data_IF_181914996161
#
_entry.id   IF_181914996161
#
_cell.length_a   1.000
_cell.length_b   1.000
_cell.length_c   1.000
_cell.angle_alpha   90.00
_cell.angle_beta   90.00
_cell.angle_gamma   90.00
#
_symmetry.space_group_name_H-M   'P 1'
#
loop_
_entity.id
_entity.type
_entity.pdbx_description
1 polymer ?
#
# COMPACT_ATOMS: atom_id res chain seq x y z
N UNK A 1 6.54 -12.84 25.60
CA UNK A 1 5.32 -12.30 25.25
C UNK A 1 4.98 -12.75 23.86
N UNK A 2 4.18 -13.88 24.31
CA UNK A 2 4.03 -14.93 22.74
C UNK A 2 2.49 -14.05 22.42
N UNK A 3 1.43 -13.68 22.90
CA UNK A 3 0.21 -13.28 22.59
C UNK A 3 0.06 -12.65 21.47
N UNK A 4 0.99 -11.33 20.62
CA UNK A 4 0.25 -10.64 19.48
C UNK A 4 0.58 -11.38 18.75
N UNK A 5 1.75 -12.42 18.19
CA UNK A 5 1.84 -13.33 17.47
C UNK A 5 0.67 -14.09 16.91
N UNK A 6 0.48 -14.87 18.18
CA UNK A 6 -0.98 -15.65 18.09
C UNK A 6 -1.93 -15.18 17.37
N UNK A 7 -2.43 -13.94 17.44
CA UNK A 7 -3.40 -13.12 16.67
C UNK A 7 -3.38 -12.99 15.67
N UNK A 8 -2.09 -12.44 15.50
CA UNK A 8 -1.76 -12.43 13.77
C UNK A 8 -1.75 -13.68 12.81
N UNK A 9 -1.91 -14.70 13.64
CA UNK A 9 -1.51 -15.91 13.19
C UNK A 9 -2.79 -16.62 12.95
N UNK A 10 -4.07 -16.22 14.18
CA UNK A 10 -5.50 -16.71 14.16
C UNK A 10 -5.82 -15.73 13.16
N UNK A 11 -5.97 -14.39 12.52
CA UNK A 11 -6.28 -13.91 11.65
C UNK A 11 -6.32 -14.01 10.55
N UNK A 12 -4.33 -14.45 10.26
CA UNK A 12 -4.13 -14.90 9.08
C UNK A 12 -4.82 -17.02 8.91
N UNK A 13 -4.80 -17.26 9.78
CA UNK A 13 -5.01 -18.97 10.01
C UNK A 13 -7.05 -18.99 9.34
N UNK A 14 -7.44 -17.94 10.21
CA UNK A 14 -8.86 -17.62 9.53
C UNK A 14 -8.74 -17.09 8.64
N UNK A 15 -7.84 -16.12 7.79
CA UNK A 15 -8.06 -16.22 6.41
C UNK A 15 -7.41 -17.14 5.30
N UNK A 16 -6.79 -18.22 6.10
CA UNK A 16 -6.54 -20.14 5.06
C UNK A 16 -8.03 -20.60 5.43
N UNK A 17 -8.31 -20.73 6.79
CA UNK A 17 -9.42 -21.45 6.91
C UNK A 17 -10.74 -20.91 6.17
N UNK A 18 -10.96 -19.78 6.08
CA UNK A 18 -12.18 -19.47 4.50
C UNK A 18 -11.74 -19.35 3.68
N UNK A 19 -10.28 -20.00 3.27
CA UNK A 19 -10.15 -20.03 1.83
C UNK A 19 -11.40 -20.49 0.59
N UNK A 20 -12.15 -21.27 0.73
CA UNK A 20 -13.42 -21.82 -0.07
C UNK A 20 -14.16 -20.48 -0.23
N UNK A 21 -14.23 -19.32 0.58
CA UNK A 21 -15.18 -18.49 0.72
C UNK A 21 -15.14 -16.94 0.65
N UNK A 22 -13.70 -16.55 0.70
CA UNK A 22 -12.92 -15.22 0.33
C UNK A 22 -11.85 -15.51 -0.71
N UNK A 23 -11.39 -16.10 -1.28
CA UNK A 23 -11.06 -16.21 -2.53
C UNK A 23 -11.98 -15.67 -3.95
N UNK A 24 -13.20 -16.37 -3.69
CA UNK A 24 -13.82 -15.95 -4.52
C UNK A 24 -14.96 -14.61 -4.62
N UNK A 25 -15.08 -14.04 -3.13
CA UNK A 25 -15.52 -13.12 -2.76
C UNK A 25 -14.48 -11.75 -3.12
N UNK A 26 -13.35 -12.07 -3.04
CA UNK A 26 -12.26 -11.16 -3.08
C UNK A 26 -11.83 -10.84 -4.27
N UNK A 27 -12.01 -11.87 -5.36
CA UNK A 27 -11.99 -11.89 -6.66
C UNK A 27 -12.95 -10.99 -7.29
N UNK A 28 -14.36 -10.99 -6.39
CA UNK A 28 -15.20 -9.79 -7.38
C UNK A 28 -14.66 -8.51 -6.74
N UNK A 29 -14.57 -7.98 -6.08
CA UNK A 29 -13.88 -7.23 -5.39
C UNK A 29 -13.01 -6.24 -6.69
N UNK A 30 -12.07 -7.29 -7.24
CA UNK A 30 -11.66 -6.97 -8.33
C UNK A 30 -11.62 -6.35 -9.70
N UNK A 31 -12.87 -7.36 -10.01
CA UNK A 31 -14.01 -7.28 -10.86
C UNK A 31 -14.60 -5.76 -10.79
N UNK A 32 -14.96 -5.33 -9.56
CA UNK A 32 -15.40 -3.98 -9.24
C UNK A 32 -14.18 -3.26 -9.38
N UNK A 33 -12.71 -3.17 -8.82
CA UNK A 33 -12.22 -2.18 -9.04
C UNK A 33 -11.73 -2.01 -10.53
N UNK A 34 -11.51 -3.21 -11.43
CA UNK A 34 -11.81 -2.98 -13.03
C UNK A 34 -13.24 -1.82 -13.49
N UNK A 35 -14.08 -1.91 -12.80
CA UNK A 35 -15.48 -2.04 -13.55
C UNK A 35 -14.98 -0.15 -13.25
N UNK A 36 -14.53 0.34 -11.60
CA UNK A 36 -14.55 1.15 -11.21
C UNK A 36 -13.17 2.15 -12.55
N UNK A 37 -12.44 1.25 -12.43
CA UNK A 37 -11.18 1.80 -13.85
C UNK A 37 -11.81 2.82 -14.96
N UNK A 38 -13.06 1.72 -15.28
CA UNK A 38 -13.56 2.26 -16.95
C UNK A 38 -14.12 3.64 -16.72
N UNK A 39 -14.89 3.99 -15.70
CA UNK A 39 -15.50 5.46 -15.87
C UNK A 39 -14.48 6.67 -14.88
N UNK A 40 -13.85 6.63 -14.94
CA UNK A 40 -13.00 7.97 -14.02
C UNK A 40 -11.19 8.19 -14.33
N UNK A 41 -10.25 7.25 -14.82
CA UNK A 41 -9.20 7.51 -14.97
C UNK A 41 -8.53 7.23 -16.47
N UNK A 42 -8.82 8.76 -17.08
CA UNK A 42 -7.61 8.12 -18.20
C UNK A 42 -6.19 8.29 -17.82
N UNK A 43 -5.89 7.55 -17.04
CA UNK A 43 -4.73 7.88 -17.05
C UNK A 43 -3.56 6.71 -18.00
N UNK A 44 -2.58 7.12 -18.36
CA UNK A 44 -1.67 6.75 -19.48
C UNK A 44 -0.49 6.95 -18.91
N UNK A 45 0.25 5.51 -18.84
CA UNK A 45 1.61 5.64 -18.86
C UNK A 45 2.43 5.12 -19.88
N UNK A 46 3.10 6.51 -20.27
CA UNK A 46 3.67 5.72 -21.79
C UNK A 46 5.26 5.28 -20.88
N UNK A 47 5.98 4.69 -21.52
CA UNK A 47 7.38 4.56 -20.97
C UNK A 47 8.31 4.60 -22.19
N UNK A 48 9.55 5.46 -21.95
CA UNK A 48 10.60 5.55 -23.03
C UNK A 48 11.97 4.84 -22.37
N UNK A 49 12.93 5.05 -23.49
CA UNK A 49 14.18 4.73 -22.85
C UNK A 49 14.34 5.04 -21.66
N UNK A 50 14.33 6.05 -21.12
CA UNK A 50 15.30 7.22 -20.49
C UNK A 50 13.88 7.58 -19.47
N UNK A 51 12.67 7.63 -19.66
CA UNK A 51 11.80 8.34 -18.84
C UNK A 51 10.34 7.48 -19.18
N UNK A 52 9.57 8.04 -17.37
CA UNK A 52 7.96 7.13 -17.46
C UNK A 52 7.20 8.91 -17.29
N UNK A 53 6.16 8.51 -18.63
CA UNK A 53 5.67 9.89 -18.70
C UNK A 53 3.74 9.67 -18.20
N UNK A 54 3.43 10.51 -17.38
CA UNK A 54 2.05 10.13 -16.86
C UNK A 54 0.73 11.05 -17.20
N UNK A 55 0.06 10.56 -17.51
CA UNK A 55 -0.87 11.63 -18.25
C UNK A 55 -2.25 11.45 -17.29
N UNK A 56 -3.20 12.19 -16.71
CA UNK A 56 -4.32 12.65 -15.60
C UNK A 56 -4.81 13.39 -15.36
N UNK A 57 -5.97 13.31 -14.61
CA UNK A 57 -6.64 14.72 -14.40
C UNK A 57 -5.44 15.88 -13.96
N UNK A 58 -5.75 17.05 -14.07
CA UNK A 58 -4.53 17.71 -13.59
C UNK A 58 -4.22 18.22 -11.86
N UNK A 59 -5.49 17.97 -11.67
CA UNK A 59 -5.62 17.86 -9.66
C UNK A 59 -5.07 16.91 -9.59
N UNK A 60 -5.10 15.55 -10.14
CA UNK A 60 -4.57 14.77 -9.45
C UNK A 60 -2.88 14.44 -9.87
N UNK A 61 -2.06 14.90 -10.59
CA UNK A 61 -1.50 15.50 -11.38
C UNK A 61 -0.31 16.26 -10.02
N UNK A 62 -1.29 17.42 -10.08
CA UNK A 62 -0.77 18.17 -8.90
C UNK A 62 -0.37 17.29 -7.22
N UNK A 63 -1.15 16.58 -7.44
CA UNK A 63 -1.39 15.71 -6.16
C UNK A 63 0.04 14.86 -6.28
N UNK A 64 -0.04 13.95 -6.76
CA UNK A 64 1.44 13.35 -7.14
C UNK A 64 2.41 13.62 -7.34
N UNK A 65 2.38 15.00 -7.90
CA UNK A 65 3.65 15.41 -8.27
C UNK A 65 4.22 16.22 -6.95
N UNK A 66 3.39 16.78 -5.90
CA UNK A 66 3.84 17.46 -4.68
C UNK A 66 4.03 16.22 -3.68
N UNK A 67 3.01 15.09 -3.60
CA UNK A 67 3.68 14.31 -3.00
C UNK A 67 4.79 13.18 -3.17
N UNK A 68 5.63 13.23 -4.55
CA UNK A 68 6.53 12.59 -5.14
C UNK A 68 7.73 13.29 -4.62
N UNK A 69 7.95 14.71 -4.80
CA UNK A 69 8.72 15.81 -4.29
C UNK A 69 9.29 15.71 -3.01
N UNK A 70 8.02 15.69 -2.04
CA UNK A 70 7.58 15.88 -0.77
C UNK A 70 8.72 14.29 0.05
N UNK A 71 8.08 13.23 -0.77
CA UNK A 71 8.39 11.91 -0.43
C UNK A 71 9.97 11.69 -0.61
N UNK A 72 10.42 11.94 -1.98
CA UNK A 72 12.23 12.18 -2.27
C UNK A 72 12.91 13.29 -1.26
N UNK A 73 12.59 14.11 -0.54
CA UNK A 73 12.92 14.54 0.33
C UNK A 73 12.97 13.79 1.47
N UNK A 74 12.18 13.15 1.90
CA UNK A 74 12.29 12.13 3.30
C UNK A 74 13.21 10.85 2.74
N UNK A 75 12.74 10.27 1.89
CA UNK A 75 14.08 9.33 1.20
C UNK A 75 15.64 9.78 1.42
N UNK A 76 15.95 10.88 0.76
CA UNK A 76 17.51 11.42 1.02
C UNK A 76 17.97 11.81 2.34
N UNK A 77 17.03 12.06 3.02
CA UNK A 77 17.02 12.61 4.37
C UNK A 77 17.67 11.14 5.25
N UNK A 78 16.80 9.81 5.50
CA UNK A 78 16.81 8.73 5.68
C UNK A 78 17.36 7.82 5.20
N UNK A 79 17.32 7.50 3.81
CA UNK A 79 18.35 6.39 2.79
C UNK A 79 17.27 5.40 2.89
N UNK A 80 16.05 4.95 3.23
CA UNK A 80 15.86 4.12 3.43
C UNK A 80 15.09 3.66 2.07
N UNK A 81 15.12 4.59 1.43
CA UNK A 81 14.07 3.85 -0.12
C UNK A 81 14.29 5.02 -0.94
N UNK A 82 14.00 4.88 -1.77
CA UNK A 82 14.33 5.99 -2.90
C UNK A 82 13.32 6.43 -3.75
N UNK A 83 13.21 7.12 -4.41
CA UNK A 83 11.82 7.92 -5.30
C UNK A 83 12.13 8.19 -6.49
N UNK A 84 11.64 7.94 -7.74
CA UNK A 84 11.81 8.33 -8.99
C UNK A 84 12.12 9.89 -9.35
N UNK A 85 12.85 10.49 -9.52
CA UNK A 85 12.40 12.11 -9.47
C UNK A 85 11.85 12.37 -10.79
N UNK A 86 11.28 13.29 -10.55
CA UNK A 86 10.48 14.39 -11.83
C UNK A 86 11.20 15.36 -12.37
N UNK A 87 11.57 14.76 -13.59
CA UNK A 87 12.48 15.13 -14.55
C UNK A 87 11.67 16.36 -15.77
N UNK A 88 10.53 16.14 -15.62
CA UNK A 88 10.16 17.32 -16.76
C UNK A 88 8.78 17.31 -16.45
N UNK A 89 7.82 17.56 -17.14
CA UNK A 89 5.61 17.38 -17.44
C UNK A 89 5.28 18.65 -16.88
N UNK A 90 3.73 19.19 -16.71
CA UNK A 90 3.29 20.35 -16.24
C UNK A 90 1.89 19.90 -15.52
N UNK A 91 1.98 19.44 -14.04
CA UNK A 91 0.85 18.97 -13.72
C UNK A 91 -0.31 19.60 -13.60
N UNK A 92 0.07 20.84 -13.99
CA UNK A 92 -0.93 21.94 -13.96
C UNK A 92 -2.09 21.58 -15.11
N UNK A 93 -1.21 21.28 -16.41
CA UNK A 93 -1.57 20.57 -17.33
C UNK A 93 -1.98 18.95 -17.52
N UNK A 94 -2.00 18.20 -16.32
CA UNK A 94 -2.30 16.86 -16.41
C UNK A 94 -1.12 15.95 -16.16
N UNK A 95 0.10 16.35 -17.02
CA UNK A 95 1.50 15.29 -16.98
C UNK A 95 2.60 15.64 -16.75
N UNK A 96 2.78 14.64 -15.92
CA UNK A 96 4.71 14.20 -15.14
C UNK A 96 5.34 13.05 -16.17
N UNK A 97 6.39 13.77 -15.81
CA UNK A 97 7.77 13.07 -16.39
C UNK A 97 8.82 12.41 -15.35
N UNK A 98 8.93 11.37 -15.14
CA UNK A 98 9.38 10.51 -13.56
C UNK A 98 10.98 10.34 -14.88
N UNK A 99 12.07 10.41 -14.09
CA UNK A 99 13.06 9.42 -14.64
C UNK A 99 12.64 8.07 -14.41
N UNK A 100 13.47 7.17 -15.62
CA UNK A 100 13.04 5.78 -15.49
C UNK A 100 14.24 5.17 -14.92
N UNK A 101 14.21 4.41 -13.74
CA UNK A 101 15.46 3.70 -13.33
C UNK A 101 15.26 2.29 -14.10
N UNK A 102 16.59 1.96 -14.30
CA UNK A 102 16.78 0.66 -15.37
C UNK A 102 16.96 -0.70 -14.02
N UNK A 103 17.32 -1.75 -14.85
CA UNK A 103 17.03 -3.04 -13.52
C UNK A 103 16.45 -3.30 -12.43
N UNK A 104 15.21 -2.48 -12.36
CA UNK A 104 14.41 -2.82 -11.22
C UNK A 104 12.97 -3.87 -11.38
N UNK A 105 12.92 -4.45 -10.84
CA UNK A 105 11.78 -5.56 -10.80
C UNK A 105 10.68 -5.07 -8.79
N UNK A 106 9.61 -5.18 -9.54
CA UNK A 106 8.76 -5.15 -8.50
C UNK A 106 8.79 -6.17 -7.35
N UNK A 107 8.36 -5.78 -5.68
CA UNK A 107 9.13 -6.61 -4.96
C UNK A 107 7.96 -7.80 -5.08
N UNK A 108 6.61 -7.73 -5.28
CA UNK A 108 6.25 -9.31 -5.89
C UNK A 108 7.28 -10.41 -6.64
N UNK A 109 7.87 -9.96 -7.76
CA UNK A 109 8.41 -10.43 -8.73
C UNK A 109 9.66 -10.75 -7.59
N UNK A 110 10.28 -9.73 -7.44
CA UNK A 110 11.55 -10.41 -6.20
C UNK A 110 11.46 -11.26 -5.23
N UNK A 111 10.07 -11.18 -4.49
CA UNK A 111 9.79 -12.21 -3.52
C UNK A 111 9.51 -13.64 -4.08
N UNK A 112 9.38 -13.47 -5.06
CA UNK A 112 9.00 -14.98 -6.14
C UNK A 112 10.66 -15.76 -6.03
N UNK A 113 10.58 -16.63 -5.73
CA UNK A 113 11.73 -17.80 -5.94
C UNK A 113 12.72 -17.39 -5.17
N UNK A 114 13.04 -16.29 -4.10
CA UNK A 114 14.08 -16.16 -3.24
C UNK A 114 14.23 -16.85 -2.02
N UNK A 115 15.16 -16.96 -1.57
CA UNK A 115 15.31 -17.57 -0.01
C UNK A 115 14.49 -16.42 1.01
N UNK A 116 14.09 -17.64 2.15
CA UNK A 116 12.65 -17.04 2.57
C UNK A 116 13.70 -15.75 3.86
N UNK A 117 14.89 -16.14 3.80
CA UNK A 117 15.35 -14.47 4.85
C UNK A 117 16.03 -13.62 3.71
N UNK A 118 16.12 -13.68 2.63
CA UNK A 118 16.17 -12.34 1.59
C UNK A 118 14.84 -11.96 1.51
N UNK A 119 13.86 -12.60 1.63
CA UNK A 119 12.89 -12.24 1.03
C UNK A 119 12.28 -10.92 2.60
N UNK A 120 12.35 -11.63 3.79
CA UNK A 120 12.09 -11.01 5.20
C UNK A 120 12.75 -9.70 5.25
N UNK A 121 14.22 -9.80 4.84
CA UNK A 121 14.85 -8.17 5.24
C UNK A 121 14.59 -7.73 4.24
N UNK A 122 14.41 -7.62 2.88
CA UNK A 122 13.11 -6.95 1.97
C UNK A 122 12.35 -6.23 2.26
N UNK A 123 10.80 -6.84 3.29
CA UNK A 123 10.05 -7.07 3.34
C UNK A 123 10.20 -5.88 5.28
N UNK A 124 10.99 -6.22 5.52
CA UNK A 124 11.55 -5.52 6.79
C UNK A 124 12.24 -3.85 6.81
N UNK A 125 12.64 -3.99 5.47
CA UNK A 125 13.26 -2.52 4.89
C UNK A 125 11.62 -2.03 4.34
N UNK A 126 10.84 -2.50 3.68
CA UNK A 126 9.86 -2.15 3.01
C UNK A 126 9.00 -1.80 4.57
N UNK A 127 9.04 -2.21 5.85
CA UNK A 127 8.30 -1.63 7.16
C UNK A 127 8.73 -0.50 7.73
N UNK A 128 10.34 -0.74 7.37
CA UNK A 128 11.08 0.93 7.80
C UNK A 128 10.67 1.95 7.08
N UNK A 129 10.70 2.14 5.35
CA UNK A 129 10.57 2.91 4.75
C UNK A 129 9.07 3.32 4.90
N UNK A 130 8.46 2.83 4.87
CA UNK A 130 6.76 3.20 5.39
C UNK A 130 6.78 3.91 6.48
N UNK A 131 7.52 3.20 7.59
CA UNK A 131 7.26 4.13 9.24
C UNK A 131 7.94 5.57 8.77
N UNK A 132 8.85 5.68 7.86
CA UNK A 132 9.57 6.58 7.64
C UNK A 132 8.98 8.13 7.07
N UNK A 133 8.12 7.26 5.92
CA UNK A 133 6.97 7.96 5.21
C UNK A 133 5.76 8.61 6.52
N UNK A 134 5.63 8.03 6.94
CA UNK A 134 4.25 8.16 7.86
C UNK A 134 4.77 8.91 9.15
N UNK A 135 6.02 9.18 9.68
CA UNK A 135 6.39 10.07 10.81
C UNK A 135 6.64 11.34 9.96
N UNK A 136 7.40 11.24 8.54
CA UNK A 136 8.24 12.28 7.82
C UNK A 136 7.53 13.25 6.70
N UNK A 137 6.59 12.53 6.35
CA UNK A 137 5.87 13.13 4.88
C UNK A 137 5.13 14.22 5.95
N UNK A 138 5.28 15.14 5.12
CA UNK A 138 3.89 16.56 5.57
C UNK A 138 3.94 17.03 4.15
N UNK A 139 2.13 16.61 3.98
CA UNK A 139 1.60 17.56 3.10
C UNK A 139 0.57 18.91 3.14
N UNK A 140 0.59 19.47 2.17
CA UNK A 140 -0.06 20.96 2.31
C UNK A 140 -1.52 20.50 2.91
N UNK A 141 -2.58 21.62 4.09
CA UNK A 141 -3.54 20.74 4.34
C UNK A 141 -4.39 20.89 3.16
N UNK A 142 -4.59 21.33 2.16
CA UNK A 142 -5.69 21.79 1.26
C UNK A 142 -4.87 21.00 -0.06
N UNK A 143 -4.45 20.03 0.06
CA UNK A 143 -3.39 19.91 -1.60
C UNK A 143 -4.53 18.06 -1.61
N UNK A 144 -5.30 17.52 -0.54
CA UNK A 144 -6.27 16.43 -0.92
C UNK A 144 -7.33 16.06 0.04
N UNK A 145 -7.65 14.92 -0.01
CA UNK A 145 -8.94 14.50 0.90
C UNK A 145 -8.35 13.16 1.94
N UNK A 146 -9.19 13.34 2.86
CA UNK A 146 -9.25 12.47 3.79
C UNK A 146 -9.88 11.05 3.56
N UNK A 147 -9.18 10.08 4.37
CA UNK A 147 -9.82 8.44 3.94
C UNK A 147 -11.02 8.22 4.74
N UNK A 148 -11.91 8.61 3.65
CA UNK A 148 -13.79 8.11 3.80
C UNK A 148 -14.05 6.55 4.10
N UNK A 149 -15.21 6.10 4.93
CA UNK A 149 -15.80 4.93 4.60
C UNK A 149 -15.89 4.60 3.50
N UNK A 150 -15.77 3.74 3.18
CA UNK A 150 -15.86 2.07 4.47
C UNK A 150 -14.09 1.80 4.35
N UNK A 151 -13.23 2.73 4.44
CA UNK A 151 -11.65 2.09 4.45
C UNK A 151 -11.41 3.30 5.69
N UNK A 152 -12.06 4.36 6.45
CA UNK A 152 -11.74 4.81 7.26
C UNK A 152 -12.33 4.14 8.45
N UNK A 153 -11.52 3.51 9.70
CA UNK A 153 -12.29 3.28 10.86
C UNK A 153 -12.77 4.42 11.52
N UNK A 154 -13.83 4.26 11.74
CA UNK A 154 -14.48 5.60 12.63
C UNK A 154 -14.03 5.60 14.23
N UNK A 155 -13.73 6.29 14.78
CA UNK A 155 -13.50 6.36 16.23
C UNK A 155 -14.15 5.18 16.81
N UNK A 156 -13.22 4.09 17.05
CA UNK A 156 -13.74 2.71 17.72
C UNK A 156 -13.15 1.97 17.81
N UNK A 157 -13.06 0.85 18.94
CA UNK A 157 -12.12 -0.46 19.12
C UNK A 157 -12.34 -1.14 18.02
N UNK A 158 -10.60 -1.07 17.76
CA UNK A 158 -10.82 -2.89 16.16
C UNK A 158 -10.08 -3.48 17.06
N UNK A 159 -10.90 -4.59 17.67
CA UNK A 159 -10.04 -5.80 18.50
C UNK A 159 -9.70 -5.02 20.38
N UNK A 160 -10.57 -4.11 20.86
CA UNK A 160 -10.19 -3.20 21.84
C UNK A 160 -9.15 -2.30 21.72
N UNK A 161 -8.50 -1.95 20.73
CA UNK A 161 -7.95 -1.18 20.41
C UNK A 161 -8.24 0.40 20.12
N UNK A 162 -8.45 1.46 20.71
CA UNK A 162 -8.82 2.78 20.06
C UNK A 162 -8.11 3.48 18.81
N UNK A 163 -8.03 3.00 17.47
CA UNK A 163 -7.82 3.88 16.70
C UNK A 163 -8.34 5.45 17.04
N UNK A 164 -7.63 5.79 17.35
CA UNK A 164 -7.64 7.62 17.41
C UNK A 164 -7.26 7.91 16.26
N UNK A 165 -7.76 9.07 16.50
CA UNK A 165 -8.21 10.40 14.66
C UNK A 165 -6.39 10.98 14.82
N UNK A 166 -5.48 11.14 16.32
CA UNK A 166 -4.47 11.22 16.34
C UNK A 166 -3.43 10.66 15.52
N UNK A 167 -3.92 9.49 15.00
CA UNK A 167 -3.09 8.51 14.28
C UNK A 167 -3.32 8.55 12.74
N UNK A 168 -3.60 9.63 12.62
CA UNK A 168 -3.72 10.35 10.53
C UNK A 168 -2.08 10.78 10.47
N UNK A 169 -2.14 9.98 9.07
CA UNK A 169 -0.51 9.92 8.79
C UNK A 169 -0.76 10.59 7.14
N UNK A 170 0.11 10.95 6.65
CA UNK A 170 0.10 11.38 4.71
C UNK A 170 0.20 10.09 4.58
N UNK A 171 -0.44 9.59 3.86
CA UNK A 171 -0.60 8.42 3.03
C UNK A 171 0.05 8.22 1.35
N UNK A 172 0.95 7.18 1.68
CA UNK A 172 0.86 6.77 0.08
C UNK A 172 -0.52 6.23 -0.57
N UNK A 173 -1.29 5.81 -0.25
CA UNK A 173 -2.32 5.48 -1.07
C UNK A 173 -2.66 4.30 -1.76
N UNK A 174 -1.58 4.25 -1.95
CA UNK A 174 -1.17 3.17 -3.05
C UNK A 174 -0.04 1.74 -2.41
N UNK A 175 0.35 2.02 -1.56
CA UNK A 175 1.90 1.11 -1.03
C UNK A 175 1.17 -0.34 -0.77
N UNK A 176 1.90 -1.19 -2.18
CA UNK A 176 1.49 -2.36 -2.44
C UNK A 176 2.76 -2.93 -3.29
N UNK A 177 2.82 -4.29 -3.31
CA UNK A 177 4.28 -4.62 -3.70
C UNK A 177 4.33 -4.75 -4.98
N UNK A 178 3.42 -3.73 -6.25
CA UNK A 178 3.92 -4.13 -7.61
C UNK A 178 4.55 -2.53 -7.49
N UNK A 179 4.03 -1.52 -6.26
CA UNK A 179 4.58 -0.26 -6.70
C UNK A 179 5.99 0.15 -5.73
N UNK A 180 6.07 -1.24 -4.92
CA UNK A 180 7.88 -1.37 -4.29
C UNK A 180 8.52 -1.74 -5.58
N UNK A 181 9.46 -1.39 -5.84
CA UNK A 181 10.37 -1.60 -6.48
C UNK A 181 12.02 -1.99 -6.23
N UNK A 182 12.33 -3.43 -6.49
CA UNK A 182 13.81 -3.64 -5.63
C UNK A 182 14.92 -3.68 -6.72
N UNK A 183 15.79 -2.64 -6.98
CA UNK A 183 17.25 -2.49 -7.37
C UNK A 183 18.41 -2.85 -6.98
N UNK A 184 19.37 -2.84 -7.50
CA UNK A 184 20.92 -3.55 -7.30
C UNK A 184 20.68 -5.02 -6.71
N UNK A 185 20.13 -5.41 -7.20
CA UNK A 185 20.21 -7.04 -6.80
C UNK A 185 19.59 -7.41 -5.25
N UNK A 186 18.67 -6.07 -4.67
CA UNK A 186 18.09 -6.18 -3.49
C UNK A 186 18.90 -4.92 -2.50
N UNK A 187 19.39 -4.55 -3.09
CA UNK A 187 20.54 -3.73 -2.09
C UNK A 187 19.47 -1.73 -1.95
N UNK A 188 19.14 -2.06 -2.85
CA UNK A 188 17.85 -0.15 -2.95
C UNK A 188 16.39 -0.78 -2.80
N UNK A 189 15.91 0.38 -2.49
CA UNK A 189 14.57 0.32 -2.47
C UNK A 189 13.88 1.10 -2.86
N UNK A 190 13.10 1.45 -4.07
CA UNK A 190 12.04 2.53 -4.14
C UNK A 190 10.69 2.29 -4.65
N UNK A 191 10.05 3.13 -4.05
CA UNK A 191 8.94 3.61 -3.80
C UNK A 191 8.24 4.66 -4.68
N UNK A 192 7.17 3.91 -5.49
CA UNK A 192 6.74 4.80 -6.46
C UNK A 192 5.34 5.05 -6.98
N UNK A 193 4.65 5.30 -7.59
CA UNK A 193 3.43 5.60 -8.09
C UNK A 193 2.79 6.26 -6.55
N UNK A 194 2.97 7.52 -6.33
CA UNK A 194 2.19 8.16 -5.29
C UNK A 194 0.92 8.96 -5.81
N UNK A 195 0.21 8.17 -6.64
CA UNK A 195 -0.84 8.42 -7.14
C UNK A 195 -1.77 7.76 -5.83
N UNK A 196 -3.40 7.70 -5.28
CA UNK A 196 -4.12 7.00 -4.78
C UNK A 196 -4.60 5.96 -5.56
N UNK A 197 -5.00 5.17 -4.80
CA UNK A 197 -5.73 3.68 -5.35
C UNK A 197 -6.81 4.48 -5.71
N UNK A 198 -7.50 3.81 -6.86
CA UNK A 198 -8.88 4.29 -7.38
C UNK A 198 -10.12 3.71 -5.95
N UNK A 199 -9.40 2.54 -5.33
CA UNK A 199 -10.42 1.85 -4.18
C UNK A 199 -10.53 3.01 -2.80
N UNK A 200 -9.78 3.82 -3.12
CA UNK A 200 -9.75 4.36 -1.66
C UNK A 200 -10.29 6.19 -1.94
N UNK A 201 -10.02 6.38 -3.68
CA UNK A 201 -10.25 7.68 -4.04
C UNK A 201 -8.84 8.11 -4.05
N UNK A 202 -8.91 8.85 -5.38
CA UNK A 202 -7.84 9.38 -6.56
C UNK A 202 -7.42 10.56 -5.45
N UNK A 203 -7.83 10.96 -4.75
CA UNK A 203 -7.51 12.56 -4.06
C UNK A 203 -7.22 12.22 -2.83
N UNK A 204 -7.06 11.25 -2.25
CA UNK A 204 -6.81 10.59 -0.63
C UNK A 204 -5.53 11.00 -0.76
N UNK A 205 -5.14 12.04 0.08
CA UNK A 205 -3.55 11.85 1.00
C UNK A 205 -3.83 11.72 2.26
N UNK A 206 -4.61 11.32 3.34
CA UNK A 206 -4.17 11.19 4.55
C UNK A 206 -5.38 10.39 5.10
N UNK A 207 -4.96 9.84 6.18
CA UNK A 207 -5.76 8.82 6.57
C UNK A 207 -5.23 7.85 7.70
N UNK A 208 -5.44 6.84 8.70
CA UNK A 208 -5.03 6.10 9.31
C UNK A 208 -4.09 5.47 9.00
N UNK A 209 -2.81 4.97 9.58
CA UNK A 209 -2.12 4.53 8.95
C UNK A 209 -1.98 2.81 8.52
N UNK A 210 -2.68 2.41 9.52
CA UNK A 210 -3.20 0.87 9.36
C UNK A 210 -3.45 0.60 7.45
N UNK A 211 -4.02 1.33 6.77
CA UNK A 211 -4.19 1.52 5.60
C UNK A 211 -3.32 0.97 4.53
N UNK A 212 -1.99 1.92 4.99
CA UNK A 212 -1.20 1.57 3.87
C UNK A 212 -0.34 -0.20 4.20
N UNK A 213 -0.23 -0.25 5.39
CA UNK A 213 0.38 -0.96 6.10
C UNK A 213 -0.87 -2.43 5.58
N UNK A 214 -1.96 -2.34 5.68
CA UNK A 214 -2.76 -2.89 5.04
C UNK A 214 -2.92 -3.40 3.72
N UNK A 215 -2.53 -2.32 2.74
CA UNK A 215 -2.87 -2.83 1.76
C UNK A 215 -1.36 -3.58 1.23
N UNK A 216 0.16 -3.48 1.32
CA UNK A 216 1.14 -4.10 1.43
C UNK A 216 0.81 -6.03 1.82
N UNK A 217 0.25 -6.13 3.18
CA UNK A 217 -0.24 -7.28 3.47
C UNK A 217 -0.79 -7.76 2.73
N UNK A 218 -2.19 -7.38 2.39
CA UNK A 218 -3.11 -7.94 0.92
C UNK A 218 -2.08 -8.43 -0.32
N UNK A 219 -1.54 -7.37 -0.40
CA UNK A 219 -0.73 -7.75 -2.08
C UNK A 219 0.54 -9.01 -1.82
N UNK A 220 1.26 -9.18 -0.97
CA UNK A 220 2.49 -10.11 -0.27
C UNK A 220 1.46 -11.32 -0.27
N UNK A 221 -0.17 -11.41 -0.29
CA UNK A 221 -0.58 -13.71 0.06
C UNK A 221 -1.24 -13.27 -1.53
N UNK A 222 -1.15 -12.45 -2.51
CA UNK A 222 -1.58 -12.30 -3.80
C UNK A 222 -1.30 -12.21 -5.03
N UNK A 223 -1.12 -13.05 -5.79
CA UNK A 223 0.02 -13.16 -6.95
C UNK A 223 -1.20 -12.28 -8.04
N UNK A 224 -0.32 -11.56 -9.45
CA UNK A 224 -1.10 -11.20 -10.15
C UNK A 224 -1.81 -12.06 -11.24
N UNK A 225 -1.19 -13.39 -10.89
CA UNK A 225 -1.82 -14.41 -11.75
C UNK A 225 -3.14 -15.32 -11.20
N UNK A 226 -3.06 -14.94 -9.85
CA UNK A 226 -3.74 -15.83 -9.17
C UNK A 226 -3.04 -16.97 -8.71
N UNK A 227 -1.80 -16.82 -8.50
CA UNK A 227 -0.96 -17.98 -7.51
C UNK A 227 -0.65 -17.54 -6.63
N UNK A 228 -1.28 -18.21 -5.92
CA UNK A 228 -1.08 -17.89 -4.02
C UNK A 228 0.57 -18.00 -3.71
N UNK A 229 1.65 -16.93 -3.16
CA UNK A 229 3.17 -17.60 -3.11
C UNK A 229 2.68 -18.59 -1.81
N UNK A 230 3.73 -19.83 -1.44
CA UNK A 230 3.76 -20.41 -0.32
C UNK A 230 2.96 -19.85 0.75
N UNK A 231 1.77 -19.74 1.59
CA UNK A 231 1.32 -19.37 2.68
C UNK A 231 2.65 -19.05 3.93
N UNK A 232 3.12 -20.21 4.26
CA UNK A 232 4.41 -19.89 5.30
C UNK A 232 5.49 -18.58 5.04
N UNK A 233 5.48 -18.09 3.38
CA UNK A 233 6.47 -17.02 2.66
C UNK A 233 5.77 -16.01 3.03
N UNK A 234 4.47 -15.56 2.36
CA UNK A 234 3.70 -14.43 2.51
C UNK A 234 3.55 -14.10 3.91
N UNK A 235 3.15 -15.15 4.81
CA UNK A 235 3.03 -14.76 6.18
C UNK A 235 4.53 -14.61 7.09
N UNK A 236 5.77 -14.88 6.42
CA UNK A 236 6.75 -14.16 7.29
C UNK A 236 7.26 -13.13 6.37
N UNK A 237 6.91 -12.80 5.55
CA UNK A 237 7.17 -11.41 4.48
C UNK A 237 6.50 -10.26 5.68
N UNK A 238 4.81 -10.96 5.96
CA UNK A 238 4.11 -9.80 6.23
C UNK A 238 4.47 -9.64 7.57
N UNK A 239 4.83 -10.51 8.25
CA UNK A 239 5.36 -10.53 10.12
C UNK A 239 6.43 -9.39 10.08
N UNK A 240 7.74 -10.11 9.33
CA UNK A 240 9.16 -9.37 9.08
C UNK A 240 8.80 -7.25 8.33
N UNK A 241 8.12 -7.05 8.12
CA UNK A 241 7.45 -6.06 7.81
C UNK A 241 6.65 -5.31 8.57
N UNK A 242 5.52 -5.57 9.55
CA UNK A 242 5.15 -5.40 10.51
C UNK A 242 5.58 -5.10 11.85
N UNK A 243 6.46 -6.06 11.81
CA UNK A 243 7.68 -5.97 13.49
C UNK A 243 8.52 -5.00 12.95
N UNK A 244 9.28 -4.62 11.61
CA UNK A 244 9.88 -3.72 11.48
C UNK A 244 9.24 -2.35 11.41
N UNK A 245 8.39 -2.46 11.12
CA UNK A 245 6.90 -1.00 11.26
C UNK A 245 6.91 -0.62 12.72
N UNK A 246 6.40 -1.72 13.28
CA UNK A 246 5.99 -1.71 14.65
C UNK A 246 7.15 -1.23 15.51
N UNK A 247 8.32 -1.71 15.56
CA UNK A 247 9.71 -1.01 15.72
C UNK A 247 10.14 -0.07 15.32
N UNK A 248 10.00 0.72 14.03
CA UNK A 248 10.06 2.06 13.91
C UNK A 248 9.11 2.77 14.43
N UNK A 249 8.04 2.57 14.54
CA UNK A 249 7.08 4.02 14.89
C UNK A 249 6.94 3.97 16.44
N UNK A 250 7.64 3.15 17.13
CA UNK A 250 7.40 2.47 18.92
C UNK A 250 5.45 2.11 18.87
N UNK A 251 5.44 1.19 18.25
CA UNK A 251 3.59 0.85 17.93
C UNK A 251 3.70 -0.67 18.05
N UNK A 252 4.12 -1.47 19.51
CA UNK A 252 3.82 -2.65 19.74
C UNK A 252 2.57 -3.34 18.77
N UNK A 253 1.88 -2.58 18.82
CA UNK A 253 0.74 -3.36 18.80
C UNK A 253 0.26 -3.05 17.58
N UNK A 254 0.95 -2.59 16.27
CA UNK A 254 0.80 -2.42 14.65
C UNK A 254 0.74 -3.98 14.32
N UNK A 255 1.11 -5.04 14.37
CA UNK A 255 0.25 -6.17 14.13
C UNK A 255 -0.78 -6.43 14.31
N UNK A 256 -1.05 -6.49 15.69
CA UNK A 256 -2.31 -7.09 16.06
C UNK A 256 -3.23 -6.16 15.38
N UNK A 257 -3.32 -4.40 15.37
CA UNK A 257 -4.05 -3.46 14.84
C UNK A 257 -4.39 -3.58 13.33
N UNK A 258 -3.21 -4.37 12.25
CA UNK A 258 -3.08 -4.10 11.02
C UNK A 258 -4.09 -5.71 10.61
N UNK A 259 -4.30 -6.14 11.31
CA UNK A 259 -4.51 -7.85 11.32
C UNK A 259 -6.28 -8.24 11.52
N UNK A 260 -6.69 -7.07 12.49
CA UNK A 260 -8.15 -6.48 13.20
C UNK A 260 -8.68 -5.56 12.13
N UNK A 261 -7.88 -4.79 11.62
CA UNK A 261 -8.16 -3.82 10.17
C UNK A 261 -8.60 -4.73 9.07
N UNK A 262 -7.52 -5.99 9.27
CA UNK A 262 -8.05 -6.61 7.62
C UNK A 262 -9.08 -7.53 7.53
N UNK A 263 -9.69 -7.53 9.16
CA UNK A 263 -10.87 -8.98 9.26
C UNK A 263 -12.24 -8.13 9.69
N UNK A 264 -11.63 -6.80 9.89
CA UNK A 264 -13.29 -5.91 9.75
C UNK A 264 -13.74 -5.28 7.86
N UNK A 265 -12.45 -5.34 7.33
CA UNK A 265 -12.43 -4.74 6.16
C UNK A 265 -13.19 -5.48 5.31
N UNK A 266 -12.66 -6.48 5.36
CA UNK A 266 -13.14 -8.05 4.65
C UNK A 266 -14.59 -8.00 4.99
N UNK A 267 -15.26 -8.32 6.01
CA UNK A 267 -15.99 -8.23 6.99
C UNK A 267 -17.51 -7.30 6.02
N UNK A 268 -16.82 -6.11 6.06
CA UNK A 268 -17.64 -5.32 5.38
C UNK A 268 -17.55 -4.94 3.75
N UNK A 269 -16.78 -5.62 3.35
CA UNK A 269 -16.75 -6.00 1.48
C UNK A 269 -17.92 -7.23 1.49
N UNK A 270 -17.84 -8.18 2.51
CA UNK A 270 -18.67 -9.33 2.13
C UNK A 270 -20.00 -9.07 2.37
N UNK A 271 -20.69 -7.75 3.29
CA UNK A 271 -21.87 -7.72 3.37
C UNK A 271 -22.69 -7.42 1.38
N UNK A 272 -24.28 -7.92 1.90
CA UNK A 272 -24.78 -8.39 0.57
C UNK A 272 -25.32 -7.00 -0.16
N UNK A 273 -25.51 -5.82 1.08
CA UNK A 273 -25.94 -4.63 0.71
C UNK A 273 -25.08 -3.79 -0.44
N UNK A 274 -23.83 -4.08 -0.16
CA UNK A 274 -22.67 -3.50 -0.87
C UNK A 274 -22.96 -4.31 -2.86
N UNK A 275 -23.64 -5.28 -2.41
CA UNK A 275 -23.65 -5.63 -3.90
C UNK A 275 -24.63 -5.33 -4.33
N UNK A 276 -25.81 -5.28 -3.75
CA UNK A 276 -27.13 -5.00 -4.39
C UNK A 276 -27.27 -3.70 -5.20
N UNK A 277 -26.29 -2.71 -4.78
CA UNK A 277 -26.22 -1.82 -5.86
C UNK A 277 -25.78 -2.03 -7.57
N UNK A 278 -26.18 -3.17 -7.55
CA UNK A 278 -26.02 -3.26 -9.48
C UNK A 278 -27.56 -3.59 -10.09
N UNK A 279 -28.04 -2.61 -10.14
CA UNK A 279 -28.99 -2.63 -11.24
C UNK A 279 -28.96 -1.49 -12.21
#
# INVERSE_FOLDING_TARGET
SIVPIAATVTCLLLLSWQRRLVVPRFLSLLRWGRAVRRRESARQTVLTATEVIKRQLPALSLIEAEKTRRAGAVARRTGLFDVPEIVGGRPEAGQIVFERIGGVVPLWTWLVGRRRGDGCQMAARAGRALAAIHDSLRLPVDLGESLAAPWRVESGCVAGMAITQDHEVALHGDFNAWNLLVADKGRRLLVTDWAASDLCGPRVVRGPWVFDAAWLVITLFRSRWGWVQRIDSAEAFANAFLESYAEARHLPEAPAVCGAYLASRLSVLSRPEIRGRRG
#
